data_IF_967386741127
#
_entry.id   IF_967386741127
#
_cell.length_a   1.000
_cell.length_b   1.000
_cell.length_c   1.000
_cell.angle_alpha   90.00
_cell.angle_beta   90.00
_cell.angle_gamma   90.00
#
_symmetry.space_group_name_H-M   'P 1'
#
loop_
_entity.id
_entity.type
_entity.pdbx_description
1 polymer ?
#
# COMPACT_ATOMS: atom_id res chain seq x y z
N UNK A 1 -9.88 27.59 -10.61
CA UNK A 1 -9.01 25.73 -10.91
C UNK A 1 -8.92 26.08 -9.10
N UNK A 2 -8.95 24.45 -8.19
CA UNK A 2 -8.89 24.34 -7.26
C UNK A 2 -7.67 24.24 -7.09
N UNK A 3 -7.60 24.53 -5.44
CA UNK A 3 -5.77 24.09 -5.07
C UNK A 3 -5.35 23.36 -5.34
N UNK A 4 -3.88 22.98 -5.91
CA UNK A 4 -3.88 21.43 -5.97
C UNK A 4 -2.32 21.20 -5.72
N UNK A 5 -2.49 20.42 -4.35
CA UNK A 5 -1.21 20.65 -3.50
C UNK A 5 -0.78 19.17 -3.84
N UNK A 6 1.19 19.34 -4.05
CA UNK A 6 1.88 17.66 -4.57
C UNK A 6 2.23 17.56 -3.12
N UNK A 7 2.84 16.57 -2.49
CA UNK A 7 3.70 16.24 -1.21
C UNK A 7 4.24 15.04 -1.37
N UNK A 8 5.61 15.67 -1.74
CA UNK A 8 6.79 13.77 -2.43
C UNK A 8 7.67 13.85 -1.03
N UNK A 9 8.02 12.88 -1.06
CA UNK A 9 9.22 12.59 -0.43
C UNK A 9 10.15 13.63 -0.96
N UNK A 10 11.04 13.96 0.19
CA UNK A 10 12.40 14.60 -0.44
C UNK A 10 13.49 13.51 -0.40
N UNK A 11 13.68 12.63 0.27
CA UNK A 11 14.57 11.63 0.35
C UNK A 11 13.98 9.91 0.09
N UNK A 12 14.90 9.70 -0.71
CA UNK A 12 14.26 7.89 -1.20
C UNK A 12 15.73 7.16 -0.93
N UNK A 13 15.52 6.39 -0.61
CA UNK A 13 17.15 5.90 0.34
C UNK A 13 16.42 4.24 -0.11
N UNK A 14 17.04 3.11 -1.24
CA UNK A 14 16.70 1.83 -1.48
C UNK A 14 18.15 1.31 -1.71
N UNK A 15 18.65 -0.18 -0.92
CA UNK A 15 19.32 -0.73 -0.93
C UNK A 15 20.33 -1.38 0.20
N UNK A 16 21.14 -1.95 -0.03
CA UNK A 16 21.40 -3.22 1.43
C UNK A 16 21.95 -1.96 2.67
N UNK A 17 21.98 -2.22 3.75
CA UNK A 17 22.35 -1.30 4.86
C UNK A 17 21.72 -0.15 4.72
N UNK A 18 20.88 0.36 4.26
CA UNK A 18 20.97 1.27 4.64
C UNK A 18 19.84 2.34 5.55
N UNK A 19 19.99 1.42 6.72
CA UNK A 19 19.22 1.48 8.07
C UNK A 19 20.61 2.76 8.81
N UNK A 20 22.14 2.50 8.40
CA UNK A 20 23.23 2.83 8.79
C UNK A 20 22.84 4.63 8.35
N UNK A 21 22.05 5.06 7.42
CA UNK A 21 21.90 6.57 7.16
C UNK A 21 20.88 7.31 7.63
N UNK A 22 20.31 6.29 8.47
CA UNK A 22 19.44 6.88 9.29
C UNK A 22 19.22 8.22 9.99
N UNK A 23 20.71 8.61 10.80
CA UNK A 23 20.84 9.52 11.01
C UNK A 23 21.19 10.72 10.43
N UNK A 24 22.39 10.48 9.34
CA UNK A 24 22.51 11.68 8.16
C UNK A 24 20.74 11.83 7.48
N UNK A 25 20.01 11.42 7.26
CA UNK A 25 19.01 11.76 6.83
C UNK A 25 17.92 12.47 7.51
N UNK A 26 18.39 11.94 8.94
CA UNK A 26 17.51 12.83 9.57
C UNK A 26 17.61 14.36 9.97
N UNK A 27 19.46 14.29 10.12
CA UNK A 27 19.89 15.76 10.08
C UNK A 27 19.85 16.76 8.82
N UNK A 28 19.85 16.20 7.69
CA UNK A 28 19.78 16.82 6.83
C UNK A 28 18.28 17.59 6.76
N UNK A 29 17.14 17.05 7.29
CA UNK A 29 15.66 17.07 6.92
C UNK A 29 15.69 17.77 8.20
N UNK A 30 16.53 18.08 8.67
CA UNK A 30 16.74 19.21 10.09
C UNK A 30 15.83 18.45 11.42
N UNK A 31 15.79 17.36 11.60
CA UNK A 31 15.41 16.25 12.75
C UNK A 31 16.70 16.24 13.48
N UNK A 32 17.16 16.21 14.51
CA UNK A 32 18.86 16.02 15.42
C UNK A 32 18.41 16.12 16.87
N UNK A 33 17.26 16.66 17.43
CA UNK A 33 17.42 16.68 18.80
C UNK A 33 16.27 15.37 19.13
N UNK A 34 14.71 15.19 18.68
CA UNK A 34 14.21 14.07 19.17
C UNK A 34 13.25 13.06 18.07
N UNK A 35 13.02 11.99 18.51
CA UNK A 35 12.15 11.02 17.16
C UNK A 35 11.60 10.23 18.61
N UNK A 36 10.49 9.63 18.00
CA UNK A 36 9.51 8.61 17.93
C UNK A 36 9.45 7.37 16.89
N UNK A 37 10.09 6.71 17.57
CA UNK A 37 9.89 5.10 16.45
C UNK A 37 8.55 4.26 16.89
N UNK A 38 8.02 4.24 15.91
CA UNK A 38 6.87 3.49 16.32
C UNK A 38 7.37 1.97 15.51
N UNK A 39 7.16 1.01 15.80
CA UNK A 39 7.49 -0.49 15.61
C UNK A 39 6.90 -1.27 16.20
N UNK A 40 6.97 -2.44 15.97
CA UNK A 40 6.32 -3.81 16.69
C UNK A 40 7.26 -4.91 16.79
N UNK A 41 6.23 -5.84 18.08
CA UNK A 41 7.16 -6.88 18.53
C UNK A 41 8.50 -7.39 18.08
N UNK A 42 8.09 -8.18 16.80
CA UNK A 42 9.19 -7.98 15.60
C UNK A 42 9.62 -7.88 15.18
N UNK A 43 9.19 -6.26 14.58
CA UNK A 43 10.40 -5.31 13.71
C UNK A 43 10.87 -4.68 14.55
N UNK A 44 10.36 -4.40 15.80
CA UNK A 44 11.95 -3.81 16.90
C UNK A 44 13.28 -4.47 16.78
N UNK A 45 13.16 -6.03 16.73
CA UNK A 45 14.53 -6.86 16.84
C UNK A 45 15.50 -7.20 15.41
N UNK A 46 13.94 -6.68 14.17
CA UNK A 46 14.57 -7.19 13.08
C UNK A 46 15.45 -5.27 12.23
N UNK A 47 14.93 -4.23 12.80
CA UNK A 47 15.73 -2.76 12.71
C UNK A 47 14.94 -2.32 13.45
N UNK A 48 14.25 -1.65 14.23
CA UNK A 48 14.02 -0.72 15.05
C UNK A 48 15.12 -0.16 16.39
N UNK A 49 15.76 -1.77 16.73
CA UNK A 49 16.25 -1.29 17.88
C UNK A 49 17.95 -1.20 17.15
N UNK A 50 18.40 -1.40 16.23
CA UNK A 50 19.67 -0.65 14.91
C UNK A 50 19.19 0.93 15.25
N UNK A 51 18.31 1.06 14.75
CA UNK A 51 17.94 2.07 14.53
C UNK A 51 17.92 3.21 15.78
N UNK A 52 17.01 2.92 17.11
CA UNK A 52 17.56 3.60 18.09
C UNK A 52 18.63 3.52 18.14
N UNK A 53 19.48 2.32 18.82
CA UNK A 53 20.63 2.66 18.81
C UNK A 53 22.35 3.23 17.90
N UNK A 54 21.68 3.73 16.75
CA UNK A 54 22.74 4.71 15.92
C UNK A 54 21.85 6.23 16.12
N UNK A 55 20.89 6.23 16.55
CA UNK A 55 20.39 7.95 16.86
C UNK A 55 21.15 7.91 18.05
N UNK A 56 20.88 7.51 19.55
CA UNK A 56 21.26 7.58 20.32
C UNK A 56 22.83 7.50 20.57
N UNK A 57 23.44 7.02 20.14
CA UNK A 57 24.78 7.08 19.76
C UNK A 57 25.23 8.08 19.42
N UNK A 58 24.76 9.19 18.19
CA UNK A 58 25.16 10.36 18.19
C UNK A 58 24.05 11.66 18.98
N UNK A 59 23.54 11.23 20.12
CA UNK A 59 23.24 12.32 21.15
C UNK A 59 21.63 12.66 20.78
N UNK A 60 20.42 12.05 19.74
CA UNK A 60 19.35 12.26 19.85
C UNK A 60 18.53 11.48 20.23
N UNK A 61 17.45 11.99 20.91
CA UNK A 61 16.70 11.64 21.82
C UNK A 61 15.70 10.88 21.20
N UNK A 62 15.88 9.54 21.28
CA UNK A 62 15.01 8.60 21.01
C UNK A 62 13.80 7.59 21.72
N UNK A 63 12.41 8.08 21.57
CA UNK A 63 11.61 6.99 22.19
C UNK A 63 11.14 6.18 21.33
N UNK A 64 10.60 4.93 21.98
CA UNK A 64 9.69 4.23 21.05
C UNK A 64 8.11 3.78 21.63
N UNK A 65 7.70 3.27 20.86
CA UNK A 65 5.99 2.60 21.35
C UNK A 65 6.05 1.48 20.59
N UNK A 66 5.15 0.40 21.48
CA UNK A 66 5.11 -0.53 20.22
C UNK A 66 3.46 -0.97 19.70
N UNK A 67 3.38 -1.17 18.64
CA UNK A 67 1.86 -1.17 18.40
C UNK A 67 1.85 -3.18 17.79
N UNK A 68 0.56 -3.61 17.92
CA UNK A 68 0.50 -5.00 17.81
C UNK A 68 -0.37 -5.52 16.24
N UNK A 69 -1.05 -3.99 15.67
CA UNK A 69 -2.27 -3.88 14.77
C UNK A 69 -2.14 -2.68 13.88
N UNK A 70 -3.17 -2.32 13.28
CA UNK A 70 -3.68 -1.29 13.26
C UNK A 70 -4.77 -0.55 13.16
N UNK A 71 -5.25 -0.40 13.96
CA UNK A 71 -6.58 -0.04 14.65
C UNK A 71 -6.58 1.51 14.89
N UNK A 72 -7.46 2.13 15.33
CA UNK A 72 -8.21 3.11 15.55
C UNK A 72 -7.36 3.57 16.67
N UNK A 73 -7.28 2.30 17.94
CA UNK A 73 -7.00 2.16 19.08
C UNK A 73 -5.47 2.89 19.04
N UNK A 74 -4.68 1.89 18.62
CA UNK A 74 -3.19 1.76 18.14
C UNK A 74 -2.78 3.51 17.69
N UNK A 75 -3.33 3.87 16.98
CA UNK A 75 -3.21 5.05 16.74
C UNK A 75 -3.49 6.55 17.31
N UNK A 76 -4.52 6.12 18.34
CA UNK A 76 -4.93 7.25 19.45
C UNK A 76 -3.78 7.03 20.49
N UNK A 77 -3.02 5.94 20.63
CA UNK A 77 -2.17 5.71 21.71
C UNK A 77 -0.50 5.79 21.07
N UNK A 78 -0.71 5.99 19.79
CA UNK A 78 0.74 6.48 19.18
C UNK A 78 0.31 8.33 19.19
N UNK A 79 -0.27 8.95 19.06
CA UNK A 79 -1.01 10.12 18.96
C UNK A 79 -1.01 10.87 20.62
N UNK A 80 -1.06 9.74 21.32
CA UNK A 80 -0.92 10.14 22.81
C UNK A 80 0.79 10.44 23.50
N UNK A 81 1.33 9.68 22.70
CA UNK A 81 2.69 9.65 22.65
C UNK A 81 3.61 10.75 21.95
N UNK A 82 2.63 11.00 21.22
CA UNK A 82 3.51 12.05 20.26
C UNK A 82 3.26 13.42 21.25
N UNK A 83 2.09 13.76 21.42
CA UNK A 83 1.66 15.31 22.83
C UNK A 83 2.07 15.09 23.83
N UNK A 84 2.73 13.68 24.31
CA UNK A 84 3.61 14.02 25.52
C UNK A 84 5.10 14.26 25.81
N UNK A 85 5.92 13.52 24.28
CA UNK A 85 6.98 14.03 24.24
C UNK A 85 7.71 15.06 23.32
N UNK A 86 6.32 15.68 22.11
CA UNK A 86 6.98 16.59 21.02
C UNK A 86 8.14 15.88 20.13
N UNK A 87 7.77 14.57 19.53
CA UNK A 87 9.11 14.23 18.54
C UNK A 87 9.18 15.45 17.23
N UNK A 88 10.43 15.95 17.48
CA UNK A 88 10.89 16.63 16.05
C UNK A 88 10.38 15.85 14.65
N UNK A 89 10.06 14.06 14.98
CA UNK A 89 10.15 13.58 13.72
C UNK A 89 9.32 12.18 14.53
N UNK A 90 8.67 11.56 13.65
CA UNK A 90 8.21 9.79 13.94
C UNK A 90 8.51 8.87 13.08
N UNK A 91 9.17 8.18 13.17
CA UNK A 91 9.72 7.02 12.67
C UNK A 91 8.69 5.62 12.92
N UNK A 92 7.93 5.71 11.33
CA UNK A 92 7.66 4.39 10.90
C UNK A 92 8.59 3.04 10.80
N UNK A 93 8.51 2.03 11.63
CA UNK A 93 9.53 1.00 11.21
C UNK A 93 8.89 -0.76 11.68
N UNK A 94 8.65 -0.74 10.41
CA UNK A 94 8.07 -2.28 10.01
C UNK A 94 7.28 -2.30 8.85
N UNK A 95 6.60 -3.46 8.70
CA UNK A 95 5.70 -3.59 7.94
C UNK A 95 4.87 -2.26 7.71
N UNK A 96 3.34 -2.84 6.51
CA UNK A 96 2.26 -1.67 6.46
C UNK A 96 1.98 -1.30 7.34
N UNK A 97 1.24 -1.76 8.37
CA UNK A 97 0.57 -1.80 9.40
C UNK A 97 1.18 -1.13 10.37
N UNK A 98 2.60 -1.20 10.80
CA UNK A 98 3.41 -0.08 11.46
C UNK A 98 3.98 1.28 11.31
N UNK A 99 3.93 1.25 9.67
CA UNK A 99 3.84 2.14 8.32
C UNK A 99 2.96 3.05 8.95
N UNK A 100 1.39 2.11 8.76
CA UNK A 100 0.36 3.17 8.53
C UNK A 100 -0.44 4.05 9.97
N UNK A 101 0.19 2.92 10.74
CA UNK A 101 -0.11 3.67 12.36
C UNK A 101 1.17 5.21 12.25
N UNK A 102 2.02 5.06 12.33
CA UNK A 102 2.50 6.00 12.06
C UNK A 102 2.93 7.39 11.72
N UNK A 103 2.08 6.81 9.79
CA UNK A 103 1.63 7.73 9.32
C UNK A 103 0.27 8.53 9.67
N UNK A 104 -0.47 8.08 10.02
CA UNK A 104 -2.20 8.48 10.52
C UNK A 104 -1.65 9.21 11.80
N UNK A 105 -1.40 8.42 12.61
CA UNK A 105 -0.93 9.03 13.99
C UNK A 105 0.27 10.95 13.76
N UNK A 106 0.95 10.64 13.26
CA UNK A 106 1.99 11.93 13.04
C UNK A 106 1.27 13.02 11.96
N UNK A 107 0.36 12.46 11.04
CA UNK A 107 -0.37 13.66 10.36
C UNK A 107 -1.43 14.01 11.21
N UNK A 108 -2.12 13.71 11.71
CA UNK A 108 -3.31 13.77 12.77
C UNK A 108 -2.53 15.10 14.03
N UNK A 109 -1.36 14.71 14.26
CA UNK A 109 -0.20 15.95 15.41
C UNK A 109 0.73 16.98 14.19
N UNK A 110 0.33 16.80 12.99
CA UNK A 110 1.11 17.43 12.28
C UNK A 110 2.54 17.41 12.74
N UNK A 111 3.27 16.13 12.82
CA UNK A 111 4.49 15.86 13.16
C UNK A 111 4.75 14.98 11.77
N UNK A 112 6.02 15.57 10.89
CA UNK A 112 6.57 15.00 9.96
C UNK A 112 7.26 13.40 10.20
N UNK A 113 7.15 12.60 9.38
CA UNK A 113 7.50 10.97 9.46
C UNK A 113 7.42 10.58 8.16
N UNK A 114 9.10 9.90 8.47
CA UNK A 114 9.45 9.15 7.88
C UNK A 114 9.36 7.44 8.03
N UNK A 115 9.22 6.63 6.49
CA UNK A 115 9.02 5.35 6.79
C UNK A 115 10.27 4.54 6.75
N UNK A 116 10.29 3.44 7.12
CA UNK A 116 11.10 2.12 7.54
C UNK A 116 10.50 1.26 6.95
N UNK A 117 10.48 0.62 6.11
CA UNK A 117 9.94 -1.05 5.65
C UNK A 117 10.81 -1.75 5.80
N UNK A 118 10.33 -2.73 6.70
CA UNK A 118 10.98 -4.00 6.56
C UNK A 118 10.37 -5.36 5.87
N UNK A 119 9.22 -4.99 4.91
CA UNK A 119 8.33 -5.57 4.25
C UNK A 119 7.93 -4.89 2.91
N UNK A 120 7.59 -5.15 1.74
CA UNK A 120 7.60 -4.65 0.53
C UNK A 120 5.74 -5.52 0.45
N UNK A 121 4.81 -5.18 1.35
CA UNK A 121 3.53 -5.88 1.07
C UNK A 121 2.35 -4.64 0.12
N UNK A 122 2.54 -3.58 0.13
CA UNK A 122 1.56 -2.57 -0.98
C UNK A 122 2.79 -1.19 -0.74
N UNK A 123 2.31 -0.43 -1.50
CA UNK A 123 2.22 0.89 -1.55
C UNK A 123 2.20 2.12 -0.52
N UNK A 124 1.68 1.60 0.35
CA UNK A 124 1.72 2.20 1.74
C UNK A 124 2.89 2.30 2.18
N UNK A 125 4.05 2.12 1.60
CA UNK A 125 5.09 2.46 2.78
C UNK A 125 5.69 3.63 1.99
N UNK A 126 4.88 3.96 0.84
CA UNK A 126 5.45 5.28 0.27
C UNK A 126 4.51 6.77 -0.08
N UNK A 127 3.02 6.05 -0.06
CA UNK A 127 1.93 6.32 -0.54
C UNK A 127 1.19 7.60 0.89
N UNK A 128 0.84 8.80 0.85
CA UNK A 128 0.12 9.65 1.87
C UNK A 128 -1.41 9.05 2.14
N UNK A 129 -1.72 7.58 2.29
CA UNK A 129 -3.03 6.71 2.30
C UNK A 129 -2.67 6.02 3.68
N UNK A 130 -3.39 6.06 4.86
CA UNK A 130 -3.34 4.80 5.87
C UNK A 130 -4.66 3.93 5.72
N UNK A 131 -4.18 2.69 5.81
CA UNK A 131 -5.25 2.06 5.78
C UNK A 131 -5.23 1.10 7.49
N UNK A 132 -6.10 1.74 8.06
CA UNK A 132 -6.29 1.34 9.38
C UNK A 132 -7.64 0.92 10.30
N UNK A 133 -7.86 0.08 10.61
CA UNK A 133 -9.45 -0.56 10.89
C UNK A 133 -9.84 0.27 11.82
N UNK A 134 -11.25 0.45 12.08
CA UNK A 134 -11.92 1.31 12.68
C UNK A 134 -12.17 2.67 12.57
N UNK A 135 -12.30 3.13 11.11
CA UNK A 135 -12.06 4.32 10.71
C UNK A 135 -13.58 3.99 10.61
N UNK A 136 -13.94 5.49 10.29
CA UNK A 136 -15.69 5.32 9.91
C UNK A 136 -15.94 5.19 8.13
N UNK A 137 -15.37 5.33 7.69
CA UNK A 137 -14.88 4.38 6.25
C UNK A 137 -14.22 3.23 6.12
N UNK A 138 -14.93 2.44 5.44
CA UNK A 138 -14.26 1.15 4.75
C UNK A 138 -13.21 1.10 3.98
N UNK A 139 -13.01 2.15 3.57
CA UNK A 139 -11.52 2.36 3.07
C UNK A 139 -10.33 3.38 3.63
N UNK A 140 -9.22 3.04 2.93
CA UNK A 140 -8.12 4.26 3.62
C UNK A 140 -8.34 5.47 3.66
N UNK A 141 -8.02 6.12 4.24
CA UNK A 141 -7.85 7.94 5.04
C UNK A 141 -6.38 8.63 4.52
N UNK A 142 -6.85 9.52 3.77
CA UNK A 142 -5.43 10.72 3.59
C UNK A 142 -4.72 10.86 4.86
N UNK A 143 -3.50 11.12 4.99
CA UNK A 143 -2.72 11.23 6.24
C UNK A 143 -1.62 11.99 5.16
N UNK A 144 -0.56 11.51 5.76
CA UNK A 144 0.74 12.67 4.73
C UNK A 144 1.82 11.60 3.85
N UNK A 145 2.45 12.35 3.27
CA UNK A 145 3.48 11.65 2.39
C UNK A 145 4.70 11.55 3.60
N UNK A 146 5.52 10.14 3.11
CA UNK A 146 7.03 10.68 4.06
C UNK A 146 7.57 11.98 3.38
N UNK A 147 8.58 11.99 4.73
CA UNK A 147 9.49 12.89 4.33
C UNK A 147 10.51 12.31 3.86
N UNK A 148 10.75 11.31 4.01
CA UNK A 148 11.92 10.06 3.47
C UNK A 148 11.59 8.49 3.63
N UNK A 149 11.56 7.89 2.74
CA UNK A 149 11.73 6.20 3.07
C UNK A 149 13.19 5.92 2.55
N UNK A 150 13.39 4.73 3.63
CA UNK A 150 14.43 4.30 4.17
C UNK A 150 14.41 2.67 3.81
N UNK A 151 14.20 1.90 2.61
CA UNK A 151 14.59 0.68 2.25
C UNK A 151 15.12 0.05 2.18
N UNK A 152 15.69 -1.05 3.35
CA UNK A 152 17.15 -1.91 3.78
C UNK A 152 16.17 -3.23 2.82
N UNK A 153 17.21 -3.43 1.58
CA UNK A 153 16.57 -4.85 0.15
C UNK A 153 17.37 -5.65 1.02
N UNK A 154 18.46 -5.67 2.14
CA UNK A 154 18.96 -6.84 2.56
C UNK A 154 17.92 -7.16 3.63
N UNK A 155 16.90 -6.43 4.35
CA UNK A 155 16.34 -6.90 5.02
C UNK A 155 14.72 -7.14 4.74
N UNK A 156 14.43 -6.21 4.00
CA UNK A 156 12.95 -6.76 2.93
C UNK A 156 13.26 -7.97 2.31
N UNK A 157 14.34 -8.60 1.83
CA UNK A 157 14.65 -9.78 1.09
C UNK A 157 14.39 -11.06 2.04
N UNK A 158 14.59 -11.23 3.14
CA UNK A 158 14.61 -11.86 4.59
C UNK A 158 12.95 -12.11 4.41
N UNK A 159 12.04 -11.14 4.55
CA UNK A 159 10.63 -10.75 4.84
C UNK A 159 9.60 -12.41 4.08
N UNK A 160 8.95 -12.86 5.21
CA UNK A 160 8.08 -13.88 4.11
C UNK A 160 7.85 -13.59 2.67
N UNK A 161 8.35 -14.47 2.10
CA UNK A 161 7.91 -13.83 0.64
C UNK A 161 6.56 -13.44 -0.02
N UNK A 162 5.72 -13.80 0.52
CA UNK A 162 4.00 -13.52 0.91
C UNK A 162 3.87 -12.32 0.86
N UNK A 163 4.68 -11.84 1.72
CA UNK A 163 5.10 -9.65 1.33
C UNK A 163 4.71 -9.07 0.08
N UNK A 164 6.38 -9.87 -0.37
CA UNK A 164 6.67 -9.39 -2.19
C UNK A 164 6.05 -10.05 -2.90
N UNK A 165 4.81 -10.78 -2.70
CA UNK A 165 4.33 -11.67 -3.95
C UNK A 165 2.98 -10.87 -3.55
N UNK A 166 2.44 -10.03 -2.64
CA UNK A 166 0.73 -9.15 -2.04
C UNK A 166 1.83 -7.72 -2.27
N UNK A 167 2.50 -7.32 -2.93
CA UNK A 167 3.07 -6.21 -3.05
C UNK A 167 2.80 -5.98 -4.76
N UNK A 168 3.73 -6.97 -5.48
CA UNK A 168 3.35 -7.55 -6.73
C UNK A 168 2.13 -7.44 -7.03
N UNK A 169 1.12 -8.17 -6.47
CA UNK A 169 -0.45 -8.11 -6.73
C UNK A 169 -0.74 -6.10 -6.56
N UNK A 170 -0.48 -5.92 -5.43
CA UNK A 170 -1.19 -4.59 -5.40
C UNK A 170 -0.48 -3.74 -6.48
N UNK A 171 0.86 -3.66 -6.77
CA UNK A 171 1.30 -3.12 -8.13
C UNK A 171 0.82 -3.42 -9.21
N UNK A 172 0.30 -4.48 -9.71
CA UNK A 172 -0.43 -4.97 -11.05
C UNK A 172 -1.52 -4.66 -11.21
N UNK A 173 -2.61 -3.94 -9.82
CA UNK A 173 -3.45 -3.63 -9.74
C UNK A 173 -3.75 -2.42 -10.42
N UNK A 174 -2.53 -1.38 -10.87
CA UNK A 174 -2.94 0.00 -11.36
C UNK A 174 -3.17 -0.15 -12.32
N UNK A 175 -2.97 -1.17 -13.72
CA UNK A 175 -3.52 -1.80 -14.84
C UNK A 175 -4.97 -1.63 -14.85
N UNK A 176 -6.04 -1.49 -14.12
CA UNK A 176 -7.69 -1.76 -13.65
C UNK A 176 -7.88 -0.20 -12.75
N UNK A 177 -6.69 0.44 -12.29
CA UNK A 177 -7.00 1.51 -11.43
C UNK A 177 -6.99 2.60 -12.25
N UNK A 178 -6.06 2.84 -13.14
CA UNK A 178 -5.88 3.87 -14.07
C UNK A 178 -6.96 3.94 -15.32
N UNK A 179 -7.63 2.65 -15.89
CA UNK A 179 -8.42 2.33 -16.32
C UNK A 179 -9.85 3.00 -16.35
N UNK A 180 -10.02 2.47 -14.71
CA UNK A 180 -11.44 3.17 -13.63
C UNK A 180 -11.49 5.03 -13.68
N UNK A 181 -10.06 5.34 -13.13
CA UNK A 181 -9.61 6.82 -13.66
C UNK A 181 -9.75 7.68 -15.10
N UNK A 182 -9.60 6.63 -15.55
CA UNK A 182 -9.71 7.39 -17.07
C UNK A 182 -11.09 7.22 -17.53
N UNK A 183 -12.07 6.40 -17.16
CA UNK A 183 -13.24 6.29 -17.32
C UNK A 183 -14.11 7.51 -16.52
N UNK A 184 -13.82 7.68 -15.47
CA UNK A 184 -14.16 8.33 -15.13
C UNK A 184 -14.13 10.16 -15.15
N UNK A 185 -13.04 10.02 -15.61
CA UNK A 185 -12.69 11.65 -16.41
C UNK A 185 -13.60 11.04 -17.78
N UNK A 186 -13.54 10.53 -18.12
CA UNK A 186 -14.38 10.78 -19.69
C UNK A 186 -16.15 10.67 -19.37
N UNK A 187 -16.60 9.79 -18.11
CA UNK A 187 -17.99 10.26 -18.19
C UNK A 187 -18.45 11.08 -17.47
N UNK A 188 -17.90 11.44 -16.24
CA UNK A 188 -17.94 12.33 -15.26
C UNK A 188 -17.35 13.44 -14.81
N UNK A 189 -15.68 13.90 -16.15
CA UNK A 189 -15.38 14.84 -16.22
C UNK A 189 -14.28 15.15 -14.77
N UNK A 190 -14.31 14.14 -14.17
CA UNK A 190 -13.55 14.45 -12.90
C UNK A 190 -11.80 14.33 -13.28
N UNK A 191 -11.03 15.16 -12.85
CA UNK A 191 -9.56 15.44 -13.09
C UNK A 191 -9.07 14.26 -13.30
N UNK A 192 -8.33 14.11 -14.07
CA UNK A 192 -7.36 12.80 -14.49
C UNK A 192 -6.01 14.00 -14.81
N UNK A 193 -5.09 13.40 -13.88
CA UNK A 193 -3.35 13.29 -13.59
C UNK A 193 -2.69 12.92 -14.86
N UNK A 194 -2.63 12.81 -16.01
CA UNK A 194 -1.83 11.78 -16.56
C UNK A 194 -0.92 11.68 -16.35
N UNK A 195 0.54 12.54 -15.65
CA UNK A 195 1.87 12.37 -15.12
C UNK A 195 1.25 11.27 -14.26
N UNK A 196 0.71 11.45 -13.07
CA UNK A 196 0.35 10.49 -12.40
C UNK A 196 -0.19 8.63 -12.78
N UNK A 197 -1.19 9.27 -13.74
CA UNK A 197 -1.04 7.88 -14.12
C UNK A 197 -0.77 7.06 -14.41
N UNK A 198 0.45 7.89 -15.76
CA UNK A 198 1.46 7.19 -16.06
C UNK A 198 2.65 6.79 -15.34
N UNK A 199 2.90 6.98 -14.23
CA UNK A 199 3.79 6.66 -13.59
C UNK A 199 3.57 5.57 -12.54
N UNK A 200 1.78 5.38 -12.62
CA UNK A 200 1.73 4.15 -11.69
C UNK A 200 1.83 3.24 -12.57
N UNK A 201 0.91 3.59 -14.11
CA UNK A 201 1.09 2.27 -14.64
C UNK A 201 2.60 1.75 -15.37
N UNK A 202 3.31 2.61 -15.05
CA UNK A 202 5.52 2.17 -15.44
C UNK A 202 5.30 1.20 -14.41
N UNK A 203 4.97 1.77 -12.96
CA UNK A 203 4.90 0.56 -11.47
C UNK A 203 4.42 -0.80 -11.86
N UNK A 204 3.29 -0.71 -12.31
CA UNK A 204 2.69 -2.26 -13.13
C UNK A 204 3.46 -2.92 -14.51
N UNK A 205 4.08 -2.50 -15.43
CA UNK A 205 4.56 -2.65 -16.55
C UNK A 205 6.25 -2.96 -15.42
N UNK A 206 6.58 -2.54 -14.88
CA UNK A 206 7.79 -2.75 -13.68
C UNK A 206 7.86 -4.07 -13.36
N UNK A 207 7.03 -4.43 -12.53
CA UNK A 207 6.35 -5.74 -11.82
C UNK A 207 5.86 -6.79 -13.28
N UNK A 208 5.14 -6.75 -14.16
CA UNK A 208 4.79 -7.89 -14.80
C UNK A 208 6.13 -8.01 -16.20
N UNK A 209 7.11 -6.71 -16.33
CA UNK A 209 8.12 -7.32 -16.84
C UNK A 209 9.25 -8.29 -16.38
N UNK A 210 9.22 -8.03 -15.05
CA UNK A 210 10.41 -8.56 -14.16
C UNK A 210 9.81 -9.44 -12.86
N UNK A 211 8.84 -10.46 -13.32
CA UNK A 211 7.96 -11.48 -12.43
C UNK A 211 9.06 -12.75 -12.53
N UNK A 212 9.80 -12.93 -13.54
CA UNK A 212 10.82 -14.04 -13.30
C UNK A 212 11.67 -13.55 -12.54
N UNK A 213 12.26 -12.45 -11.92
CA UNK A 213 13.68 -12.06 -11.30
C UNK A 213 13.09 -12.29 -10.05
N UNK A 214 11.22 -11.77 -9.94
CA UNK A 214 11.03 -11.63 -8.26
C UNK A 214 10.53 -13.15 -7.78
N UNK A 215 10.47 -13.96 -8.57
CA UNK A 215 10.12 -15.38 -8.41
C UNK A 215 11.45 -16.32 -7.39
N UNK A 216 12.48 -15.46 -8.22
CA UNK A 216 13.81 -16.02 -7.14
C UNK A 216 14.18 -15.62 -6.15
N UNK A 217 13.55 -14.57 -5.63
CA UNK A 217 13.41 -14.25 -3.61
C UNK A 217 14.38 -13.47 -3.87
N UNK A 218 15.21 -13.03 -5.10
CA UNK A 218 16.48 -11.90 -4.95
C UNK A 218 16.29 -10.83 -4.56
N UNK A 219 17.36 -9.85 -3.70
CA UNK A 219 17.41 -8.46 -3.61
C UNK A 219 17.28 -7.63 -5.46
N UNK A 220 17.70 -8.16 -6.42
CA UNK A 220 17.40 -7.33 -6.90
C UNK A 220 15.58 -7.42 -7.81
N UNK A 221 15.05 -8.48 -7.67
CA UNK A 221 13.57 -8.29 -7.57
C UNK A 221 12.81 -7.45 -6.57
N UNK A 222 13.47 -7.57 -4.99
CA UNK A 222 13.03 -6.60 -4.18
C UNK A 222 13.05 -5.34 -4.27
N UNK A 223 14.29 -4.99 -5.26
CA UNK A 223 14.52 -3.57 -5.52
C UNK A 223 13.68 -3.04 -6.86
N UNK A 224 13.49 -3.55 -7.21
CA UNK A 224 12.29 -3.31 -8.65
C UNK A 224 10.81 -3.26 -7.90
N UNK A 225 10.89 -4.01 -6.74
CA UNK A 225 9.21 -4.00 -6.76
C UNK A 225 9.12 -2.72 -5.34
N UNK A 226 10.50 -2.43 -4.80
CA UNK A 226 10.21 -1.22 -4.34
C UNK A 226 10.09 -0.05 -4.62
N UNK A 227 11.07 0.12 -5.99
CA UNK A 227 11.34 1.64 -6.91
C UNK A 227 9.54 1.12 -7.69
N UNK A 228 9.08 0.06 -7.85
CA UNK A 228 7.71 0.55 -8.59
C UNK A 228 6.52 0.85 -7.31
N UNK A 229 6.29 0.56 -6.02
CA UNK A 229 5.77 0.52 -5.08
C UNK A 229 5.85 1.77 -4.51
N UNK A 230 7.36 2.66 -4.48
CA UNK A 230 7.33 3.74 -3.83
C UNK A 230 6.93 5.21 -5.31
N UNK A 231 6.94 4.81 -6.89
CA UNK A 231 6.01 5.19 -7.84
C UNK A 231 4.82 5.46 -7.30
N UNK A 232 3.99 4.78 -7.37
CA UNK A 232 2.77 4.44 -6.82
C UNK A 232 2.37 5.56 -5.58
N UNK A 233 3.29 5.31 -4.54
CA UNK A 233 3.23 6.58 -3.41
C UNK A 233 2.98 7.96 -4.35
N UNK A 234 3.93 8.22 -5.13
CA UNK A 234 4.63 9.54 -5.26
C UNK A 234 3.38 9.83 -6.55
N UNK A 235 2.79 8.78 -7.36
CA UNK A 235 1.87 9.32 -8.41
C UNK A 235 0.39 9.31 -7.62
N UNK A 236 0.02 8.97 -6.37
CA UNK A 236 -0.98 9.25 -5.77
C UNK A 236 -0.49 10.79 -4.85
N UNK A 237 0.47 10.82 -4.40
CA UNK A 237 0.99 12.29 -4.15
C UNK A 237 0.78 13.36 -5.17
N UNK A 238 1.31 13.21 -6.64
CA UNK A 238 1.13 13.92 -7.53
C UNK A 238 -0.63 13.90 -7.78
N UNK A 239 -1.48 12.89 -7.76
CA UNK A 239 -2.70 13.36 -7.95
C UNK A 239 -3.56 13.88 -7.19
N UNK A 240 -2.85 13.89 -6.17
CA UNK A 240 -3.46 14.31 -4.78
C UNK A 240 -4.91 13.39 -4.15
N UNK A 241 -4.68 12.28 -4.38
CA UNK A 241 -6.05 11.14 -4.25
C UNK A 241 -5.14 9.68 -4.58
N UNK A 242 -5.94 8.96 -4.17
CA UNK A 242 -5.36 7.43 -4.47
C UNK A 242 -6.03 6.85 -5.94
N UNK A 243 -6.65 7.73 -6.56
CA UNK A 243 -6.90 7.85 -8.08
C UNK A 243 -6.30 6.96 -8.49
N UNK A 244 -4.80 7.10 -9.13
CA UNK A 244 -3.51 6.40 -9.74
C UNK A 244 -3.64 5.23 -9.41
N UNK A 245 -4.03 4.84 -8.53
CA UNK A 245 -3.37 3.37 -7.64
C UNK A 245 -4.60 2.59 -7.10
N UNK A 246 -5.87 3.15 -7.26
CA UNK A 246 -7.36 2.71 -6.07
C UNK A 246 -7.87 2.59 -7.16
N UNK A 247 -8.84 1.39 -7.85
CA UNK A 247 -9.76 1.61 -8.74
C UNK A 247 -10.77 0.43 -8.22
N UNK A 248 -11.86 0.50 -9.02
CA UNK A 248 -12.84 -1.02 -8.71
C UNK A 248 -11.89 -2.21 -7.95
N UNK A 249 -11.07 -2.79 -8.18
CA UNK A 249 -10.14 -3.50 -7.50
C UNK A 249 -9.25 -3.59 -5.98
N UNK A 250 -9.67 -2.37 -6.04
CA UNK A 250 -9.67 -1.88 -4.12
C UNK A 250 -10.71 -1.69 -3.57
N UNK A 251 -12.07 -1.63 -4.41
CA UNK A 251 -13.30 -1.16 -3.98
C UNK A 251 -13.70 -2.87 -3.58
N UNK A 252 -13.28 -3.52 -4.50
CA UNK A 252 -12.82 -5.06 -4.01
C UNK A 252 -12.87 -5.71 -2.66
N UNK A 253 -10.96 -5.44 -2.67
CA UNK A 253 -10.70 -5.77 -1.16
C UNK A 253 -11.15 -4.98 -0.26
N UNK A 254 -11.53 -3.81 -0.27
CA UNK A 254 -12.28 -3.25 0.97
C UNK A 254 -13.51 -3.98 1.16
N UNK A 255 -14.68 -4.47 0.09
CA UNK A 255 -15.51 -5.12 0.56
C UNK A 255 -15.28 -6.30 1.13
N UNK A 256 -14.23 -7.07 0.90
CA UNK A 256 -13.42 -8.16 1.16
C UNK A 256 -12.82 -8.20 2.84
N UNK A 257 -12.57 -7.03 3.00
CA UNK A 257 -12.16 -6.87 4.47
C UNK A 257 -13.45 -6.68 5.35
N UNK A 258 -14.29 -5.84 4.64
CA UNK A 258 -15.62 -6.20 5.65
C UNK A 258 -16.76 -7.28 5.87
N UNK A 259 -16.19 -8.30 5.00
CA UNK A 259 -17.42 -9.32 4.92
C UNK A 259 -16.85 -10.87 5.24
N UNK A 260 -15.33 -10.69 4.66
CA UNK A 260 -14.49 -12.14 5.40
C UNK A 260 -14.35 -11.87 6.93
N UNK A 261 -13.72 -12.80 7.38
CA UNK A 261 -13.80 -13.02 8.42
C UNK A 261 -12.47 -12.94 8.82
N UNK A 262 -11.42 -13.50 7.57
CA UNK A 262 -9.62 -13.70 8.11
C UNK A 262 -9.49 -13.39 6.56
N UNK A 263 -9.81 -11.71 6.50
CA UNK A 263 -9.31 -11.62 4.75
C UNK A 263 -7.63 -11.47 4.86
N UNK A 264 -7.31 -11.95 3.19
CA UNK A 264 -5.46 -12.25 2.90
C UNK A 264 -5.45 -10.84 2.48
N UNK A 265 -3.96 -10.67 2.69
CA UNK A 265 -2.87 -9.58 2.60
C UNK A 265 -3.77 -8.65 1.57
N UNK A 266 -3.69 -7.23 1.49
CA UNK A 266 -4.51 -6.43 0.90
C UNK A 266 -3.96 -6.12 -0.81
N UNK A 267 -2.85 -7.11 -0.50
CA UNK A 267 -2.14 -6.48 -2.34
C UNK A 267 -2.70 -7.73 -2.72
N UNK A 268 -2.98 -9.05 -2.24
CA UNK A 268 -3.22 -10.28 -2.59
C UNK A 268 -4.46 -10.26 -3.55
N UNK A 269 -5.28 -9.52 -2.31
CA UNK A 269 -6.72 -9.42 -2.97
C UNK A 269 -7.27 -8.54 -3.79
N UNK A 270 -6.40 -7.33 -3.66
CA UNK A 270 -6.20 -6.13 -4.69
C UNK A 270 -5.73 -7.33 -6.25
N UNK A 271 -4.88 -8.47 -6.32
CA UNK A 271 -4.66 -8.84 -7.45
C UNK A 271 -5.06 -9.87 -8.02
N UNK A 272 -6.29 -10.32 -7.25
CA UNK A 272 -7.33 -11.08 -7.36
C UNK A 272 -8.62 -10.03 -7.95
N UNK A 273 -8.87 -8.80 -7.61
CA UNK A 273 -9.65 -8.22 -8.24
C UNK A 273 -9.51 -7.59 -9.72
N UNK A 274 -8.15 -7.31 -9.78
CA UNK A 274 -7.13 -7.66 -11.25
C UNK A 274 -7.67 -7.84 -12.46
N UNK A 275 -7.70 -8.95 -11.28
CA UNK A 275 -7.88 -10.46 -12.97
C UNK A 275 -9.98 -10.27 -13.21
N UNK A 276 -10.24 -9.99 -12.22
CA UNK A 276 -11.64 -9.53 -12.64
C UNK A 276 -12.46 -8.23 -13.13
N UNK A 277 -11.43 -7.16 -12.60
CA UNK A 277 -12.12 -5.83 -13.35
C UNK A 277 -10.97 -5.85 -14.95
N UNK A 278 -10.19 -6.53 -15.20
CA UNK A 278 -9.93 -6.68 -16.27
C UNK A 278 -10.45 -7.58 -17.35
N UNK A 279 -11.29 -8.69 -16.40
CA UNK A 279 -12.16 -9.06 -17.50
C UNK A 279 -13.32 -8.54 -17.40
N UNK A 280 -13.91 -7.62 -16.93
CA UNK A 280 -14.75 -6.43 -17.29
C UNK A 280 -14.70 -5.44 -18.11
N UNK A 281 -13.16 -5.04 -18.38
CA UNK A 281 -13.37 -4.24 -19.61
C UNK A 281 -12.64 -4.65 -21.10
N UNK A 282 -12.68 -6.07 -20.73
CA UNK A 282 -12.23 -6.90 -22.06
C UNK A 282 -10.64 -6.79 -22.09
N UNK A 283 -9.96 -6.83 -21.47
CA UNK A 283 -8.45 -6.66 -21.02
C UNK A 283 -7.59 -8.14 -20.75
N UNK A 284 -6.64 -8.26 -21.36
CA UNK A 284 -5.66 -9.45 -21.05
C UNK A 284 -5.69 -10.00 -19.88
N UNK A 285 -6.65 -10.29 -19.05
CA UNK A 285 -6.99 -10.60 -17.62
C UNK A 285 -5.92 -12.21 -17.30
N UNK A 286 -5.98 -12.68 -18.79
CA UNK A 286 -5.10 -13.88 -18.03
C UNK A 286 -3.84 -13.70 -18.06
N UNK A 287 -3.13 -12.61 -18.74
CA UNK A 287 -1.67 -12.00 -18.39
C UNK A 287 -1.69 -11.46 -16.99
N UNK A 288 -2.41 -10.99 -16.81
CA UNK A 288 -2.64 -10.94 -14.99
C UNK A 288 -2.87 -12.03 -14.44
N UNK A 289 -3.46 -12.54 -14.51
CA UNK A 289 -3.70 -14.13 -13.50
C UNK A 289 -1.79 -14.53 -14.08
N UNK A 290 -1.60 -14.81 -14.91
CA UNK A 290 0.08 -15.18 -15.65
C UNK A 290 1.13 -14.66 -14.64
N UNK A 291 0.72 -13.37 -15.08
CA UNK A 291 1.82 -12.46 -13.85
C UNK A 291 1.87 -12.33 -12.57
N UNK A 292 0.33 -12.62 -11.31
CA UNK A 292 0.67 -12.62 -10.45
C UNK A 292 0.99 -14.08 -9.98
N UNK A 293 0.47 -15.33 -10.56
CA UNK A 293 1.18 -16.86 -10.46
C UNK A 293 2.62 -16.52 -10.50
N UNK A 294 3.26 -15.94 -11.18
CA UNK A 294 5.13 -16.31 -11.69
C UNK A 294 5.46 -15.38 -10.36
N UNK A 295 4.70 -14.59 -9.59
CA UNK A 295 5.64 -14.03 -8.70
C UNK A 295 4.66 -14.27 -7.47
N UNK A 296 4.27 -15.29 -7.31
CA UNK A 296 3.42 -16.35 -6.40
C UNK A 296 2.36 -15.51 -5.72
N UNK A 297 2.01 -14.76 -5.85
CA UNK A 297 0.73 -14.19 -5.59
C UNK A 297 -0.51 -14.66 -6.02
N UNK A 298 -1.59 -15.24 -5.40
CA UNK A 298 -3.08 -15.70 -4.97
C UNK A 298 -3.79 -15.15 -6.51
N UNK A 299 -4.14 -16.47 -6.90
CA UNK A 299 -4.94 -16.02 -8.17
C UNK A 299 -6.46 -16.84 -8.21
N UNK A 300 -7.13 -17.39 -6.71
CA UNK A 300 -8.17 -18.30 -6.59
C UNK A 300 -8.51 -17.83 -5.25
N UNK A 301 -10.10 -18.03 -5.04
CA UNK A 301 -10.37 -17.58 -3.67
C UNK A 301 -9.99 -18.69 -2.81
N UNK A 302 -9.46 -20.00 -3.12
CA UNK A 302 -8.98 -20.87 -2.29
C UNK A 302 -7.61 -20.81 -2.08
N UNK A 303 -6.74 -20.20 -2.96
CA UNK A 303 -5.44 -19.32 -2.75
C UNK A 303 -5.32 -18.09 -1.62
N UNK A 304 -6.12 -17.50 -1.93
CA UNK A 304 -6.56 -16.22 -0.63
C UNK A 304 -6.97 -16.45 0.36
N UNK A 305 -7.38 -17.72 0.87
CA UNK A 305 -8.10 -18.62 2.02
C UNK A 305 -9.35 -18.00 2.43
N UNK A 306 -10.22 -17.60 0.71
CA UNK A 306 -11.48 -16.99 1.23
C UNK A 306 -12.42 -17.83 0.70
N UNK A 307 -13.51 -18.22 1.46
CA UNK A 307 -14.62 -18.31 0.61
C UNK A 307 -15.14 -18.59 -0.59
N UNK A 308 -15.71 -18.92 -1.64
CA UNK A 308 -16.17 -18.34 -3.10
C UNK A 308 -17.34 -17.87 -2.76
N UNK A 309 -18.27 -17.55 -2.06
CA UNK A 309 -19.23 -17.04 -1.59
C UNK A 309 -18.89 -15.49 -1.14
N UNK A 310 -17.99 -15.18 -0.26
CA UNK A 310 -17.68 -14.33 -0.31
C UNK A 310 -16.80 -13.26 -1.24
N UNK A 311 -16.07 -13.94 -2.09
CA UNK A 311 -15.69 -13.14 -3.80
C UNK A 311 -17.01 -12.80 -4.63
N UNK A 312 -18.04 -13.93 -4.18
CA UNK A 312 -19.19 -13.31 -5.18
C UNK A 312 -20.06 -12.04 -4.63
N UNK A 313 -19.87 -12.14 -3.20
CA UNK A 313 -20.52 -10.97 -2.01
C UNK A 313 -19.83 -9.49 -2.24
N UNK A 314 -18.42 -9.45 -2.23
CA UNK A 314 -17.40 -8.66 -2.42
C UNK A 314 -17.92 -7.90 -3.97
N UNK A 315 -17.84 -8.73 -4.35
CA UNK A 315 -17.69 -8.08 -6.03
C UNK A 315 -19.17 -6.85 -6.09
N UNK A 316 -20.70 -7.77 -6.13
CA UNK A 316 -21.89 -7.15 -5.64
C UNK A 316 -21.51 -5.82 -4.95
N UNK A 317 -20.71 -5.71 -3.83
CA UNK A 317 -20.81 -4.68 -2.56
C UNK A 317 -19.90 -3.82 -3.15
N UNK A 318 -18.62 -4.22 -3.63
CA UNK A 318 -17.67 -2.93 -4.15
C UNK A 318 -18.42 -1.87 -4.23
N UNK A 319 -19.07 -1.47 -5.21
CA UNK A 319 -19.81 -0.42 -5.74
C UNK A 319 -19.87 0.64 -4.39
N UNK A 320 -20.78 -0.21 -3.75
CA UNK A 320 -21.29 0.55 -2.26
C UNK A 320 -20.02 1.05 -1.59
N UNK A 321 -18.75 0.49 -1.62
CA UNK A 321 -17.79 0.64 -0.36
C UNK A 321 -17.54 2.52 -1.06
N UNK A 322 -17.10 3.14 -1.88
CA UNK A 322 -17.05 4.41 -2.61
C UNK A 322 -18.30 4.98 -3.23
N UNK A 323 -19.09 5.26 -2.93
CA UNK A 323 -20.02 5.67 -3.96
C UNK A 323 -19.88 6.62 -4.74
N UNK A 324 -19.34 7.78 -4.36
CA UNK A 324 -18.45 8.69 -4.79
C UNK A 324 -17.56 8.32 -5.79
N UNK A 325 -17.23 7.81 -6.10
CA UNK A 325 -16.04 6.80 -7.13
C UNK A 325 -16.76 6.13 -8.40
N UNK A 326 -16.47 7.00 -9.65
CA UNK A 326 -17.06 6.03 -10.93
C UNK A 326 -15.74 5.34 -11.32
N UNK A 327 -15.93 4.16 -11.67
CA UNK A 327 -15.31 2.95 -12.22
C UNK A 327 -16.39 1.80 -13.10
N UNK A 328 -15.81 0.94 -13.57
CA UNK A 328 -16.31 0.03 -14.40
C UNK A 328 -17.85 -0.60 -13.74
N UNK A 329 -17.57 -0.70 -12.46
CA UNK A 329 -18.80 -1.51 -11.98
C UNK A 329 -20.23 -0.52 -11.82
N UNK A 330 -19.95 0.67 -12.18
CA UNK A 330 -20.94 1.72 -12.31
C UNK A 330 -22.07 1.56 -13.70
N UNK A 331 -20.97 0.84 -14.77
CA UNK A 331 -21.55 0.77 -16.14
C UNK A 331 -22.03 -0.89 -16.23
N UNK A 332 -21.10 -1.59 -15.44
CA UNK A 332 -21.30 -2.75 -15.49
C UNK A 332 -21.79 -3.44 -14.30
N UNK A 333 -23.39 -3.00 -13.61
CA UNK A 333 -23.39 -3.44 -12.40
C UNK A 333 -23.91 -5.47 -12.43
N UNK A 334 -23.32 -5.32 -10.82
CA UNK A 334 -22.93 -6.62 -11.08
C UNK A 334 -24.43 -7.39 -10.05
N UNK A 335 -24.96 -8.09 -10.15
CA UNK A 335 -26.00 -8.79 -9.01
C UNK A 335 -25.22 -9.98 -8.82
N UNK A 336 -25.97 -11.16 -8.14
CA UNK A 336 -25.29 -12.49 -7.69
C UNK A 336 -24.54 -13.20 -8.85
N UNK A 337 -25.81 -13.12 -9.58
CA UNK A 337 -25.57 -14.05 -10.71
C UNK A 337 -24.80 -14.06 -11.62
N UNK A 338 -24.43 -12.51 -11.83
CA UNK A 338 -23.45 -12.01 -12.86
C UNK A 338 -22.08 -11.95 -12.26
N UNK A 339 -22.01 -11.19 -10.64
CA UNK A 339 -20.79 -11.48 -9.97
C UNK A 339 -20.20 -13.37 -10.08
N UNK A 340 -21.05 -13.85 -10.08
CA UNK A 340 -20.83 -15.79 -10.16
C UNK A 340 -20.29 -15.75 -11.47
N UNK A 341 -20.99 -15.46 -12.76
CA UNK A 341 -20.35 -15.82 -13.68
C UNK A 341 -18.90 -15.17 -14.22
N UNK A 342 -18.94 -13.87 -14.12
CA UNK A 342 -17.36 -13.73 -13.99
C UNK A 342 -16.58 -14.40 -12.55
N UNK A 343 -16.66 -14.54 -11.64
CA UNK A 343 -15.74 -15.36 -11.09
C UNK A 343 -14.92 -16.47 -11.64
N UNK A 344 -16.20 -17.33 -11.88
CA UNK A 344 -15.93 -18.66 -13.04
C UNK A 344 -15.32 -18.74 -13.74
N UNK A 345 -15.88 -17.63 -14.99
CA UNK A 345 -14.82 -17.71 -16.20
C UNK A 345 -13.52 -17.13 -15.80
N UNK A 346 -13.17 -15.95 -14.86
CA UNK A 346 -12.26 -15.75 -14.74
C UNK A 346 -11.01 -16.44 -13.59
N UNK A 347 -11.87 -18.08 -13.97
CA UNK A 347 -11.18 -19.09 -12.46
C UNK A 347 -10.95 -18.74 -11.70
N UNK A 348 -10.92 -17.53 -10.61
CA UNK A 348 -11.19 -17.21 -9.32
C UNK A 348 -11.86 -18.18 -8.71
N UNK A 349 -13.20 -18.68 -9.02
CA UNK A 349 -13.58 -19.52 -8.22
C UNK A 349 -14.03 -20.38 -8.99
N UNK A 350 -14.12 -21.71 -8.54
CA UNK A 350 -14.73 -22.94 -9.42
C UNK A 350 -15.98 -23.46 -10.47
#
# INVERSE_FOLDING_TARGET
MKLHRMQLPREVIVGNETLELVWDICKKLGFSESALAVTGPRTRSIAGQKIIDLLDDVGMNVDQIIVNSSTMKDVESVEERIRELEPQVVLGVGGGTKIDVAKLSSARQNIPFISIPTAASHDGIASPLASVKGLNKPYSEMAQSPMAIIADTSIIVQAPHRFTASGCGDAISKLTAVRDWKLANSAKNEYYGEYAASLALMSAKLVAKNAGIMEHRIEEGVRVLLEALISCGVAMSIAGSSRPCSGSEHLFSHALDLIASEPGLHGEQCGVGTIMMAYLYEMNWKRVKETLRKVGAPVTAAELGIEPKYIVQALVRARAIRPERYTILEEKRLDYDSAEKIAKATGVID
#
